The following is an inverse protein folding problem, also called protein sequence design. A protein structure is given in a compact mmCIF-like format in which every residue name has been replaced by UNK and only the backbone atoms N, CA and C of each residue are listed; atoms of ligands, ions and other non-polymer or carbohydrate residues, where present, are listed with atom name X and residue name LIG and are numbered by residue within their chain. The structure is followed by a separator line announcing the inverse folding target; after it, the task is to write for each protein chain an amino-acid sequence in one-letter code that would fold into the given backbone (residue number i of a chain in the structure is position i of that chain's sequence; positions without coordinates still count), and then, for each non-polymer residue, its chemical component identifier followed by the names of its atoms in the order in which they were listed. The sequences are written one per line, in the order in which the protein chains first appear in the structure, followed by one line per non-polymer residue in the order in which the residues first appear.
data_IF_688565682332
#
_entry.id   IF_688565682332
#
_cell.length_a   1.000
_cell.length_b   1.000
_cell.length_c   1.000
_cell.angle_alpha   90.00
_cell.angle_beta   90.00
_cell.angle_gamma   90.00
#
_symmetry.space_group_name_H-M   'P 1'
#
loop_
_entity.id
_entity.type
_entity.pdbx_description
1 polymer ?
#
# COMPACT_ATOMS: atom_id res chain seq x y z
N UNK A 1 125.24 -54.90 61.20
CA UNK A 1 125.25 -53.89 59.96
C UNK A 1 124.86 -54.43 58.32
N UNK A 2 123.46 -53.94 58.39
CA UNK A 2 122.90 -52.89 58.84
C UNK A 2 121.16 -52.23 58.33
N UNK A 3 120.80 -52.06 59.76
CA UNK A 3 119.13 -51.83 59.88
C UNK A 3 119.47 -50.13 58.88
N UNK A 4 119.81 -50.17 58.32
CA UNK A 4 119.59 -48.83 57.52
C UNK A 4 119.07 -49.09 55.88
N UNK A 5 119.35 -49.98 55.78
CA UNK A 5 118.76 -51.06 54.05
C UNK A 5 117.22 -51.19 54.16
N UNK A 6 116.94 -51.51 55.28
CA UNK A 6 115.32 -51.71 55.17
C UNK A 6 114.50 -50.76 55.28
N UNK A 7 115.10 -49.64 55.85
CA UNK A 7 114.15 -48.36 56.15
C UNK A 7 113.64 -47.62 55.18
N UNK A 8 114.42 -47.70 53.90
CA UNK A 8 114.43 -46.81 52.82
C UNK A 8 114.02 -47.47 51.71
N UNK A 9 113.73 -48.99 51.48
CA UNK A 9 113.10 -49.74 50.34
C UNK A 9 111.45 -50.03 50.77
N UNK A 10 111.19 -49.70 51.95
CA UNK A 10 109.72 -50.02 52.56
C UNK A 10 109.19 -48.69 52.48
N UNK A 11 109.91 -47.42 52.99
CA UNK A 11 108.81 -46.31 53.65
C UNK A 11 108.40 -45.42 52.25
N UNK A 12 109.64 -45.24 51.34
CA UNK A 12 109.58 -44.24 50.23
C UNK A 12 108.38 -44.77 49.27
N UNK A 13 107.93 -46.30 49.20
CA UNK A 13 107.19 -46.83 48.07
C UNK A 13 105.53 -46.42 48.94
N UNK A 14 105.52 -46.94 50.36
CA UNK A 14 104.26 -46.44 51.31
C UNK A 14 104.11 -45.03 51.40
N UNK A 15 104.77 -43.97 51.39
CA UNK A 15 104.72 -42.47 51.65
C UNK A 15 104.22 -42.02 50.15
N UNK A 16 105.00 -42.69 49.45
CA UNK A 16 104.58 -42.23 47.32
C UNK A 16 102.95 -42.84 46.97
N UNK A 17 102.57 -43.71 47.63
CA UNK A 17 101.22 -44.60 47.26
C UNK A 17 100.46 -43.68 48.67
N UNK A 18 100.63 -43.32 50.03
CA UNK A 18 99.52 -42.28 50.49
C UNK A 18 99.88 -40.97 49.86
N UNK A 19 100.57 -40.34 49.12
CA UNK A 19 100.52 -39.11 48.70
C UNK A 19 99.61 -39.28 47.58
N UNK A 20 99.67 -40.20 46.95
CA UNK A 20 98.85 -40.91 45.69
C UNK A 20 97.56 -40.24 46.02
N UNK A 21 97.03 -41.32 47.06
CA UNK A 21 95.60 -41.33 47.85
C UNK A 21 95.65 -40.06 48.36
N UNK A 22 96.12 -39.69 49.12
CA UNK A 22 95.72 -38.02 49.54
C UNK A 22 95.54 -37.41 48.22
N UNK A 23 96.47 -37.01 47.06
CA UNK A 23 96.08 -36.27 46.05
C UNK A 23 94.69 -36.73 45.32
N UNK A 24 93.97 -38.18 45.35
CA UNK A 24 92.99 -38.84 44.48
C UNK A 24 91.59 -38.22 45.54
N UNK A 25 92.05 -37.97 47.39
CA UNK A 25 90.71 -37.96 47.87
C UNK A 25 90.81 -36.72 47.74
N UNK A 26 91.64 -35.35 47.18
CA UNK A 26 91.61 -34.01 47.06
C UNK A 26 91.10 -33.99 45.30
N UNK A 27 90.89 -35.05 44.86
CA UNK A 27 90.15 -34.83 44.09
C UNK A 27 90.78 -34.77 41.92
N UNK A 28 92.03 -34.93 42.45
CA UNK A 28 93.28 -34.95 41.55
C UNK A 28 93.53 -36.02 40.60
N UNK A 29 92.88 -36.01 40.13
CA UNK A 29 92.36 -37.88 38.83
C UNK A 29 93.65 -37.39 37.73
N UNK A 30 94.42 -36.75 37.60
CA UNK A 30 95.26 -36.39 37.16
C UNK A 30 96.94 -37.25 36.91
N UNK A 31 97.09 -37.78 38.39
CA UNK A 31 98.12 -38.40 38.79
C UNK A 31 98.71 -39.93 38.14
N UNK A 32 99.92 -39.96 38.30
CA UNK A 32 100.08 -41.51 38.14
C UNK A 32 100.58 -42.52 39.24
N UNK A 33 99.64 -43.37 39.30
CA UNK A 33 99.88 -43.81 40.39
C UNK A 33 101.57 -45.25 40.46
N UNK A 34 102.74 -44.59 40.96
CA UNK A 34 103.98 -45.47 40.89
C UNK A 34 103.57 -47.07 41.59
N UNK A 35 104.98 -48.11 41.30
CA UNK A 35 104.77 -49.25 40.96
C UNK A 35 103.95 -50.20 41.25
N UNK A 36 103.04 -50.05 40.56
CA UNK A 36 101.58 -50.70 39.91
C UNK A 36 102.64 -52.12 39.33
N UNK A 37 103.91 -52.08 38.81
CA UNK A 37 104.39 -53.28 38.15
C UNK A 37 105.12 -54.46 39.06
N UNK A 38 104.65 -54.00 40.87
CA UNK A 38 105.69 -54.54 41.63
C UNK A 38 104.62 -56.10 41.88
N UNK A 39 105.69 -57.29 42.06
CA UNK A 39 104.88 -58.19 41.89
C UNK A 39 105.09 -58.52 43.95
N UNK A 40 105.20 -57.53 44.58
CA UNK A 40 105.12 -57.26 46.45
C UNK A 40 103.81 -56.89 46.91
N UNK A 41 103.46 -56.48 47.69
CA UNK A 41 102.47 -56.15 48.84
C UNK A 41 102.13 -54.66 48.77
N UNK A 42 103.44 -54.10 48.55
CA UNK A 42 103.16 -52.53 47.71
C UNK A 42 102.85 -52.11 46.21
N UNK A 43 103.17 -53.21 45.37
CA UNK A 43 102.16 -53.22 44.28
C UNK A 43 100.82 -53.45 43.85
N UNK A 44 100.54 -54.66 44.89
CA UNK A 44 99.27 -54.78 45.34
C UNK A 44 98.51 -53.44 45.72
N UNK A 45 98.82 -52.63 46.52
CA UNK A 45 98.49 -50.98 47.11
C UNK A 45 98.39 -50.13 45.89
N UNK A 46 99.50 -50.55 45.05
CA UNK A 46 99.13 -49.33 43.88
C UNK A 46 98.14 -49.68 42.81
N UNK A 47 98.11 -51.33 42.73
CA UNK A 47 96.89 -51.83 41.82
C UNK A 47 95.63 -51.54 42.60
N UNK A 48 95.28 -51.62 44.00
CA UNK A 48 94.45 -51.09 44.19
C UNK A 48 93.78 -49.45 44.32
N UNK A 49 94.73 -48.90 44.37
CA UNK A 49 94.61 -47.24 44.38
C UNK A 49 94.48 -46.67 42.93
N UNK A 50 95.13 -47.50 41.97
CA UNK A 50 95.09 -47.32 40.10
C UNK A 50 93.62 -47.58 40.19
N UNK A 51 92.74 -48.60 40.77
CA UNK A 51 91.36 -49.00 40.30
C UNK A 51 90.30 -48.06 40.88
N UNK A 52 90.74 -47.40 42.25
CA UNK A 52 90.16 -46.08 42.97
C UNK A 52 90.09 -45.10 41.97
N UNK A 53 91.38 -44.69 41.84
CA UNK A 53 91.54 -43.90 40.60
C UNK A 53 90.78 -43.87 39.39
N UNK A 54 90.73 -45.22 38.28
CA UNK A 54 90.04 -45.54 37.10
C UNK A 54 88.52 -45.10 37.53
N UNK A 55 88.03 -45.80 38.73
CA UNK A 55 86.77 -45.57 39.23
C UNK A 55 86.16 -44.05 40.02
N UNK A 56 87.24 -43.31 40.33
CA UNK A 56 86.71 -42.30 40.03
C UNK A 56 86.74 -41.08 39.43
N UNK A 57 87.20 -41.19 37.76
CA UNK A 57 87.55 -41.14 36.37
C UNK A 57 86.24 -41.31 35.84
N UNK A 58 85.50 -42.53 36.24
CA UNK A 58 84.89 -43.07 35.14
C UNK A 58 83.12 -42.35 36.16
N UNK A 59 83.07 -42.29 37.45
CA UNK A 59 82.23 -41.64 38.29
C UNK A 59 82.09 -40.26 37.35
N UNK A 60 83.22 -39.51 37.41
CA UNK A 60 83.30 -38.13 37.08
C UNK A 60 82.64 -38.05 35.75
N UNK A 61 83.62 -38.80 34.71
CA UNK A 61 82.81 -38.49 33.19
C UNK A 61 81.04 -39.02 33.22
N UNK A 62 80.58 -39.88 33.73
CA UNK A 62 79.51 -40.43 34.43
C UNK A 62 78.35 -39.60 34.90
N UNK A 63 79.03 -38.74 35.73
CA UNK A 63 78.28 -37.28 36.41
C UNK A 63 78.09 -36.09 35.32
N UNK A 64 79.48 -36.07 34.47
CA UNK A 64 79.25 -35.37 33.60
C UNK A 64 78.13 -35.35 32.55
N UNK A 65 78.24 -36.75 32.00
CA UNK A 65 77.11 -37.69 30.90
C UNK A 65 75.93 -37.20 31.43
N UNK A 66 75.40 -37.45 33.13
CA UNK A 66 74.21 -37.20 33.35
C UNK A 66 73.32 -36.34 33.75
N UNK A 67 74.88 -34.75 33.84
CA UNK A 67 74.21 -33.35 33.95
C UNK A 67 73.96 -33.19 32.34
N UNK A 68 74.90 -33.20 31.40
CA UNK A 68 74.14 -33.12 29.94
C UNK A 68 73.11 -33.11 29.61
N UNK A 69 73.02 -34.88 29.83
CA UNK A 69 71.08 -35.07 29.83
C UNK A 69 70.34 -34.93 30.15
N UNK A 70 70.66 -34.21 31.61
CA UNK A 70 69.85 -33.67 32.49
C UNK A 70 69.39 -32.08 32.00
N UNK A 71 70.20 -31.48 31.40
CA UNK A 71 70.08 -30.21 30.44
C UNK A 71 69.77 -30.51 29.68
N UNK A 72 69.80 -31.20 28.69
CA UNK A 72 69.44 -31.62 27.36
C UNK A 72 67.85 -31.79 27.44
N UNK A 73 67.92 -32.83 28.32
CA UNK A 73 66.12 -33.17 29.11
C UNK A 73 65.02 -32.22 29.06
N UNK A 74 65.80 -31.23 30.03
CA UNK A 74 65.27 -30.33 30.52
C UNK A 74 64.84 -28.83 28.96
N UNK A 75 66.39 -28.90 28.33
CA UNK A 75 66.07 -28.18 27.20
C UNK A 75 64.75 -28.79 25.44
N UNK A 76 64.56 -29.63 26.12
CA UNK A 76 63.51 -30.41 25.15
C UNK A 76 62.41 -30.49 25.77
N UNK A 77 62.39 -30.58 26.98
CA UNK A 77 60.76 -30.25 27.50
C UNK A 77 60.78 -29.08 27.49
N UNK A 78 61.27 -27.70 27.65
CA UNK A 78 60.98 -26.63 27.65
C UNK A 78 60.42 -26.25 25.81
N UNK A 79 61.58 -26.80 25.24
CA UNK A 79 61.24 -26.43 23.77
C UNK A 79 59.50 -27.49 23.15
N UNK A 80 59.37 -28.60 23.63
CA UNK A 80 58.58 -29.07 23.90
C UNK A 80 56.93 -28.45 24.28
N UNK A 81 57.05 -27.84 25.72
CA UNK A 81 55.93 -27.28 25.94
C UNK A 81 55.79 -25.93 25.85
N UNK A 82 56.76 -25.03 25.03
CA UNK A 82 56.40 -24.01 24.24
C UNK A 82 55.91 -24.63 22.82
N UNK A 83 56.46 -25.88 22.03
CA UNK A 83 55.45 -25.86 20.70
C UNK A 83 53.92 -26.04 21.26
N UNK A 84 53.71 -26.78 21.83
CA UNK A 84 52.62 -27.24 22.61
C UNK A 84 51.21 -25.76 22.78
N UNK A 85 52.05 -25.34 23.50
CA UNK A 85 51.55 -23.85 24.02
C UNK A 85 51.78 -22.46 22.65
N UNK A 86 52.52 -22.78 21.96
CA UNK A 86 52.01 -22.13 20.44
C UNK A 86 51.05 -23.05 19.89
N UNK A 87 51.01 -23.71 19.18
CA UNK A 87 49.79 -25.07 18.99
C UNK A 87 48.23 -24.31 19.47
N UNK A 88 48.58 -24.19 20.95
CA UNK A 88 47.34 -24.46 21.57
C UNK A 88 46.51 -22.59 21.27
N UNK A 89 47.86 -22.14 21.57
CA UNK A 89 47.47 -20.28 21.33
C UNK A 89 46.89 -20.28 19.89
N UNK A 90 47.45 -20.67 18.74
CA UNK A 90 47.07 -20.48 17.64
C UNK A 90 45.47 -21.09 17.58
N UNK A 91 45.40 -22.55 17.84
CA UNK A 91 44.14 -23.09 17.53
C UNK A 91 42.96 -22.37 18.43
N UNK A 92 43.30 -22.09 19.63
CA UNK A 92 42.05 -21.63 20.81
C UNK A 92 41.55 -20.10 20.62
N UNK A 93 42.84 -19.53 20.26
CA UNK A 93 43.27 -17.96 19.57
C UNK A 93 42.66 -17.63 18.73
N UNK A 94 42.60 -18.59 17.57
CA UNK A 94 41.63 -18.61 16.55
C UNK A 94 40.52 -18.30 16.55
N UNK A 95 39.56 -19.87 17.52
CA UNK A 95 38.66 -20.20 17.36
C UNK A 95 37.72 -19.08 18.46
N UNK A 96 38.54 -18.52 19.30
CA UNK A 96 37.79 -17.05 19.89
C UNK A 96 38.13 -16.33 19.38
N UNK A 97 38.65 -15.50 18.33
CA UNK A 97 38.59 -14.92 17.04
C UNK A 97 37.32 -14.51 16.48
N UNK A 98 37.07 -16.25 15.90
CA UNK A 98 35.83 -16.34 14.87
C UNK A 98 34.33 -16.34 15.71
N UNK A 99 34.68 -16.51 16.83
CA UNK A 99 33.12 -16.27 17.95
C UNK A 99 33.28 -14.50 18.30
N UNK A 100 33.97 -14.02 18.34
CA UNK A 100 34.27 -12.30 19.00
C UNK A 100 33.36 -12.05 17.69
N UNK A 101 34.06 -12.16 16.15
CA UNK A 101 34.10 -11.58 15.36
C UNK A 101 32.45 -12.12 14.76
N UNK A 102 31.39 -12.89 15.14
CA UNK A 102 30.33 -13.54 15.30
C UNK A 102 29.66 -12.36 15.75
N UNK A 103 29.77 -12.70 17.22
CA UNK A 103 28.68 -11.83 18.05
C UNK A 103 29.07 -10.66 17.52
N UNK A 104 29.90 -9.47 16.59
CA UNK A 104 29.71 -8.41 16.51
C UNK A 104 29.12 -8.27 15.24
N UNK A 105 29.07 -9.29 14.35
CA UNK A 105 28.13 -9.47 12.97
C UNK A 105 26.91 -9.42 13.74
N UNK A 106 26.49 -10.63 14.77
CA UNK A 106 25.13 -10.68 15.24
C UNK A 106 24.88 -9.74 15.90
N UNK A 107 25.73 -8.41 16.35
CA UNK A 107 24.95 -7.67 17.36
C UNK A 107 24.66 -6.16 15.97
N UNK A 108 25.43 -6.29 15.23
CA UNK A 108 24.86 -5.29 14.15
C UNK A 108 23.50 -5.46 13.25
N UNK A 109 23.53 -7.02 13.18
CA UNK A 109 22.58 -7.72 12.15
C UNK A 109 21.12 -6.98 13.34
N UNK A 110 21.13 -7.45 14.58
CA UNK A 110 20.04 -7.36 15.57
C UNK A 110 19.64 -5.83 15.93
N UNK A 111 20.60 -4.91 15.77
CA UNK A 111 20.45 -3.51 15.64
C UNK A 111 19.86 -3.16 14.29
N UNK A 112 20.15 -3.53 13.49
CA UNK A 112 19.26 -3.67 12.02
C UNK A 112 18.28 -3.77 12.08
N UNK A 113 17.98 -5.24 12.44
CA UNK A 113 16.56 -5.31 12.64
C UNK A 113 15.88 -4.56 13.86
N UNK A 114 16.07 -4.10 14.55
CA UNK A 114 15.22 -3.17 15.41
C UNK A 114 15.23 -2.09 15.23
N UNK A 115 15.71 -1.16 14.39
CA UNK A 115 15.57 -0.05 12.99
C UNK A 115 14.67 -0.17 12.38
N UNK A 116 14.77 -1.46 11.42
CA UNK A 116 13.85 -2.15 10.65
C UNK A 116 12.16 -2.09 11.14
N UNK A 117 12.38 -2.95 11.98
CA UNK A 117 11.31 -3.28 13.01
C UNK A 117 10.43 -2.22 13.91
N UNK A 118 11.21 -1.35 13.92
CA UNK A 118 10.43 0.42 14.62
C UNK A 118 9.81 1.02 12.96
N UNK A 119 10.60 0.85 12.32
CA UNK A 119 10.54 1.91 11.30
C UNK A 119 8.91 1.05 10.04
N UNK A 120 9.02 -0.57 10.51
CA UNK A 120 7.79 -1.22 9.81
C UNK A 120 6.61 -1.11 10.39
N UNK A 121 6.65 -0.90 11.64
CA UNK A 121 5.72 -0.29 13.24
C UNK A 121 5.41 1.45 12.81
N UNK A 122 5.65 1.75 12.39
CA UNK A 122 5.54 3.51 11.92
C UNK A 122 4.87 3.58 10.67
N UNK A 123 5.35 3.25 9.94
CA UNK A 123 4.39 2.61 8.46
C UNK A 123 3.29 2.22 8.75
N UNK A 124 3.13 0.90 9.58
CA UNK A 124 1.88 0.35 9.49
C UNK A 124 0.65 1.39 10.64
N UNK A 125 1.15 2.20 11.43
CA UNK A 125 0.54 2.81 12.09
C UNK A 125 0.09 4.00 11.10
N UNK A 126 0.75 4.92 9.96
CA UNK A 126 0.44 5.47 9.06
C UNK A 126 -0.84 4.93 8.28
N UNK A 127 -0.50 3.54 7.84
CA UNK A 127 -1.90 2.72 6.99
C UNK A 127 -2.94 2.75 7.40
N UNK A 128 -2.82 2.21 8.91
CA UNK A 128 -3.42 2.18 9.74
C UNK A 128 -4.78 3.46 9.54
N UNK A 129 -4.23 4.69 9.74
CA UNK A 129 -5.12 5.64 9.87
C UNK A 129 -5.22 6.30 8.53
N UNK A 130 -4.80 5.77 7.50
CA UNK A 130 -5.21 6.26 6.12
C UNK A 130 -6.26 5.38 5.77
N UNK A 131 -6.40 4.15 6.43
CA UNK A 131 -7.28 3.33 6.50
C UNK A 131 -8.84 3.59 6.65
N UNK A 132 -8.81 4.37 8.14
CA UNK A 132 -9.77 4.97 8.72
C UNK A 132 -10.43 6.00 8.04
N UNK A 133 -9.70 6.68 7.06
CA UNK A 133 -9.86 7.82 6.59
C UNK A 133 -10.48 7.58 5.34
N UNK A 134 -10.13 6.46 4.58
CA UNK A 134 -11.08 6.08 3.30
C UNK A 134 -11.95 5.00 3.68
N UNK A 135 -12.24 4.38 5.06
CA UNK A 135 -13.22 4.09 5.43
C UNK A 135 -14.45 5.16 5.64
N UNK A 136 -14.22 6.35 6.64
CA UNK A 136 -15.15 7.38 6.70
C UNK A 136 -15.72 7.87 4.68
N UNK A 137 -14.31 7.92 4.31
CA UNK A 137 -14.55 9.04 3.15
C UNK A 137 -15.95 7.83 2.21
N UNK A 138 -15.64 6.58 2.11
CA UNK A 138 -16.41 5.37 1.72
C UNK A 138 -17.69 5.41 2.11
N UNK A 139 -17.91 5.71 3.45
CA UNK A 139 -19.16 5.59 4.63
C UNK A 139 -20.06 7.22 3.54
N UNK A 140 -19.18 8.22 3.39
CA UNK A 140 -20.09 9.33 3.01
C UNK A 140 -20.20 9.17 1.21
N UNK A 141 -19.36 8.99 0.97
CA UNK A 141 -20.71 7.95 -0.95
C UNK A 141 -21.35 7.34 -1.13
N UNK A 142 -21.46 6.35 0.21
CA UNK A 142 -22.50 5.67 0.53
C UNK A 142 -24.09 6.59 0.62
N UNK A 143 -23.64 7.45 1.86
CA UNK A 143 -24.79 8.19 1.92
C UNK A 143 -25.05 9.15 1.23
N UNK A 144 -24.32 9.67 0.10
CA UNK A 144 -24.85 10.39 -1.24
C UNK A 144 -25.48 9.24 -1.85
N UNK A 145 -24.86 8.20 -2.31
CA UNK A 145 -25.94 7.31 -3.06
C UNK A 145 -26.86 7.20 -2.83
N UNK A 146 -27.14 6.85 -1.62
CA UNK A 146 -28.77 6.58 -1.18
C UNK A 146 -29.66 7.96 -0.86
N UNK A 147 -28.67 9.05 -0.96
CA UNK A 147 -29.47 10.23 -1.33
C UNK A 147 -29.88 10.81 -2.82
N UNK A 148 -28.92 9.78 -4.05
CA UNK A 148 -29.13 10.09 -5.44
C UNK A 148 -30.35 8.95 -5.38
N UNK A 149 -30.61 7.99 -4.65
CA UNK A 149 -31.19 6.87 -5.24
C UNK A 149 -32.74 7.51 -4.47
N UNK A 150 -33.07 8.35 -3.43
CA UNK A 150 -33.99 8.81 -2.85
C UNK A 150 -34.71 9.99 -3.99
N UNK A 151 -33.52 10.70 -4.84
CA UNK A 151 -33.81 11.77 -5.87
C UNK A 151 -34.30 11.25 -6.75
N UNK A 152 -33.67 10.33 -7.55
CA UNK A 152 -33.97 9.69 -8.61
C UNK A 152 -35.57 9.37 -8.28
N UNK A 153 -35.99 8.20 -7.21
CA UNK A 153 -37.31 8.08 -6.73
C UNK A 153 -38.52 8.97 -7.12
N UNK A 154 -38.09 10.03 -6.47
CA UNK A 154 -39.15 10.94 -6.35
C UNK A 154 -38.98 12.35 -7.84
N UNK A 155 -37.94 12.13 -8.90
CA UNK A 155 -37.85 12.63 -9.98
C UNK A 155 -39.19 11.65 -11.28
N UNK A 156 -38.87 10.46 -10.74
CA UNK A 156 -39.58 9.43 -11.30
C UNK A 156 -41.10 9.43 -11.20
N UNK A 157 -41.16 9.91 -9.61
CA UNK A 157 -43.00 10.14 -9.65
C UNK A 157 -43.30 11.66 -9.99
N UNK A 158 -42.31 12.47 -10.00
CA UNK A 158 -42.90 13.92 -10.60
C UNK A 158 -42.98 13.66 -12.24
N UNK A 159 -41.81 13.02 -13.19
CA UNK A 159 -42.21 12.97 -14.81
C UNK A 159 -43.49 12.27 -14.92
N UNK A 160 -43.79 10.98 -14.27
CA UNK A 160 -45.09 10.11 -14.01
C UNK A 160 -46.50 11.17 -13.84
N UNK A 161 -46.36 11.73 -12.90
CA UNK A 161 -47.24 13.25 -13.01
C UNK A 161 -47.15 13.94 -13.46
N UNK A 162 -46.21 14.43 -14.33
CA UNK A 162 -46.34 15.63 -15.47
C UNK A 162 -46.55 14.78 -16.54
N UNK A 163 -46.73 13.52 -16.92
CA UNK A 163 -47.46 12.71 -18.11
C UNK A 163 -49.11 12.85 -18.18
N UNK A 164 -49.67 12.47 -16.79
CA UNK A 164 -50.72 12.32 -16.36
C UNK A 164 -51.28 13.56 -17.02
N UNK A 165 -50.74 15.08 -16.19
CA UNK A 165 -50.98 16.39 -16.71
C UNK A 165 -51.10 16.77 -17.83
N UNK A 166 -49.90 16.72 -18.93
CA UNK A 166 -50.03 15.96 -20.30
C UNK A 166 -50.96 15.39 -20.83
N UNK A 167 -51.05 14.67 -20.86
CA UNK A 167 -52.45 13.38 -21.24
C UNK A 167 -53.57 14.27 -21.05
N UNK A 168 -53.92 14.91 -19.93
CA UNK A 168 -55.19 15.73 -19.40
C UNK A 168 -55.11 16.87 -20.60
N UNK A 169 -54.18 17.65 -20.71
CA UNK A 169 -53.78 18.63 -21.49
C UNK A 169 -54.41 18.67 -22.70
N UNK A 170 -53.87 17.35 -23.69
CA UNK A 170 -53.92 17.06 -24.88
C UNK A 170 -55.54 16.66 -24.93
N UNK A 171 -56.24 16.24 -23.85
CA UNK A 171 -57.56 16.03 -23.99
C UNK A 171 -58.66 17.17 -23.90
N UNK A 172 -57.89 18.36 -22.97
CA UNK A 172 -58.60 19.65 -23.45
C UNK A 172 -58.24 20.38 -24.94
N UNK A 173 -57.10 19.96 -25.43
CA UNK A 173 -56.68 20.66 -26.46
C UNK A 173 -57.83 20.22 -27.47
N UNK A 174 -57.60 18.53 -27.90
CA UNK A 174 -58.92 18.31 -28.69
C UNK A 174 -60.31 19.04 -28.56
N UNK A 175 -60.49 18.78 -27.43
CA UNK A 175 -62.00 19.45 -27.28
C UNK A 175 -62.43 20.94 -27.27
N UNK A 176 -61.23 21.33 -27.29
CA UNK A 176 -61.09 22.93 -27.73
C UNK A 176 -61.28 22.89 -29.21
N UNK A 177 -60.56 22.48 -29.77
CA UNK A 177 -60.11 22.14 -31.11
C UNK A 177 -61.22 22.04 -32.05
N UNK A 178 -62.44 20.86 -31.48
CA UNK A 178 -63.43 20.23 -31.99
C UNK A 178 -64.72 22.00 -31.58
N UNK A 179 -64.70 22.12 -30.71
CA UNK A 179 -65.44 23.16 -30.07
C UNK A 179 -65.10 24.70 -31.20
N UNK A 180 -64.09 24.58 -31.65
CA UNK A 180 -63.60 25.82 -32.59
C UNK A 180 -64.21 25.41 -34.13
N UNK A 181 -63.82 24.01 -34.60
CA UNK A 181 -63.95 23.42 -35.64
C UNK A 181 -65.88 23.35 -36.55
N UNK A 182 -66.53 23.37 -34.59
CA UNK A 182 -68.12 23.34 -35.09
C UNK A 182 -68.64 24.94 -34.96
N UNK A 183 -67.87 26.11 -34.69
CA UNK A 183 -67.86 27.17 -34.86
C UNK A 183 -67.85 27.73 -36.06
N UNK A 184 -66.31 27.54 -36.95
CA UNK A 184 -66.08 27.37 -38.65
C UNK A 184 -67.22 27.21 -39.10
N UNK A 185 -67.68 26.10 -38.97
CA UNK A 185 -68.86 25.63 -40.07
C UNK A 185 -70.03 25.98 -39.62
N UNK A 186 -70.48 26.57 -38.47
CA UNK A 186 -71.67 27.65 -37.98
C UNK A 186 -71.48 28.74 -38.84
N UNK A 187 -70.44 29.59 -38.08
CA UNK A 187 -69.80 30.86 -39.56
C UNK A 187 -70.24 30.90 -41.12
N UNK A 188 -69.83 29.52 -41.29
CA UNK A 188 -70.01 29.52 -42.77
C UNK A 188 -71.26 29.12 -43.41
N UNK A 189 -71.87 28.50 -42.31
CA UNK A 189 -73.77 28.74 -42.82
C UNK A 189 -74.44 30.08 -42.48
N UNK A 190 -74.11 30.68 -41.46
CA UNK A 190 -74.19 31.86 -41.10
C UNK A 190 -74.19 33.01 -43.03
N UNK A 191 -73.11 32.43 -43.22
CA UNK A 191 -72.69 33.48 -44.23
C UNK A 191 -72.98 32.72 -45.65
N UNK A 192 -73.57 31.66 -46.03
CA UNK A 192 -75.12 31.34 -46.94
C UNK A 192 -76.07 32.18 -46.73
N UNK A 193 -76.52 32.12 -45.32
CA UNK A 193 -77.67 32.87 -44.83
C UNK A 193 -77.83 34.47 -45.76
N UNK A 194 -76.42 34.89 -44.72
CA UNK A 194 -76.56 36.15 -45.62
C UNK A 194 -76.67 36.37 -46.98
N UNK A 195 -75.47 35.68 -47.39
CA UNK A 195 -75.79 35.45 -49.02
C UNK A 195 -77.00 35.48 -50.04
N UNK A 196 -77.68 34.22 -49.68
CA UNK A 196 -79.38 34.36 -49.71
C UNK A 196 -80.16 35.49 -49.46
N UNK A 197 -80.19 36.39 -47.96
CA UNK A 197 -80.85 37.73 -47.90
C UNK A 197 -79.96 38.75 -48.53
N UNK A 198 -78.98 38.80 -48.78
CA UNK A 198 -78.44 40.10 -50.32
C UNK A 198 -79.27 40.11 -50.99
N UNK A 199 -78.96 38.73 -51.74
CA UNK A 199 -79.94 38.07 -53.14
C UNK A 199 -81.55 38.10 -52.81
N UNK A 200 -82.19 38.30 -51.96
CA UNK A 200 -83.71 38.47 -51.70
C UNK A 200 -83.55 40.13 -51.68
N UNK A 201 -83.11 41.07 -51.00
CA UNK A 201 -83.03 42.28 -51.10
C UNK A 201 -82.69 42.66 -52.50
N UNK A 202 -82.07 42.39 -52.72
CA UNK A 202 -81.56 43.02 -54.29
C UNK A 202 -83.04 42.36 -55.37
N UNK A 203 -83.23 41.40 -55.21
CA UNK A 203 -84.63 40.51 -56.19
C UNK A 203 -85.42 41.67 -55.62
N UNK A 204 -85.91 42.05 -54.35
CA UNK A 204 -86.91 42.99 -53.78
C UNK A 204 -86.53 44.46 -54.28
N UNK A 205 -85.60 44.65 -54.10
CA UNK A 205 -85.12 46.51 -54.89
C UNK A 205 -85.64 46.30 -56.33
N UNK A 206 -85.42 45.26 -57.45
CA UNK A 206 -85.67 45.16 -58.70
C UNK A 206 -87.29 45.18 -58.91
N UNK A 207 -87.73 43.80 -58.05
CA UNK A 207 -89.42 43.88 -58.43
C UNK A 207 -89.72 45.63 -57.67
N UNK A 208 -89.47 46.36 -57.32
CA UNK A 208 -90.04 47.74 -56.40
C UNK A 208 -89.98 48.40 -57.27
N UNK A 209 -88.30 48.51 -58.17
CA UNK A 209 -88.34 49.30 -59.10
C UNK A 209 -89.10 48.94 -59.93
N UNK A 210 -89.42 47.81 -60.68
CA UNK A 210 -90.57 47.77 -61.80
C UNK A 210 -91.77 48.28 -61.24
N UNK A 211 -92.16 48.12 -60.12
CA UNK A 211 -93.17 48.32 -59.50
C UNK A 211 -93.42 50.15 -59.89
N UNK A 212 -92.42 50.45 -59.39
CA UNK A 212 -92.19 52.09 -59.67
C UNK A 212 -92.80 52.63 -60.93
N UNK A 213 -91.84 52.14 -61.57
CA UNK A 213 -92.24 51.99 -63.02
C UNK A 213 -93.62 52.16 -63.53
N UNK A 214 -94.39 50.51 -63.23
CA UNK A 214 -95.73 50.40 -63.60
C UNK A 214 -96.74 51.80 -63.12
N UNK A 215 -96.50 51.92 -61.67
CA UNK A 215 -97.36 53.05 -61.09
C UNK A 215 -96.77 54.43 -61.70
N UNK A 216 -95.92 54.99 -62.33
CA UNK A 216 -95.80 56.07 -63.34
C UNK A 216 -96.48 55.96 -64.47
N UNK A 217 -96.52 54.96 -65.04
CA UNK A 217 -97.27 54.44 -66.34
C UNK A 217 -98.95 54.66 -66.16
N UNK A 218 -99.06 54.03 -64.99
CA UNK A 218 -100.43 54.70 -64.68
C UNK A 218 -101.21 55.81 -64.17
N UNK A 219 -99.95 56.96 -64.17
CA UNK A 219 -100.51 58.44 -64.16
C UNK A 219 -101.00 58.60 -62.50
N UNK A 220 -101.83 59.51 -62.37
CA UNK A 220 -102.82 59.39 -61.25
C UNK A 220 -103.23 58.92 -60.68
N UNK A 221 -103.65 57.78 -61.14
CA UNK A 221 -104.32 56.60 -60.39
C UNK A 221 -103.10 55.48 -59.50
N UNK A 222 -101.93 56.00 -59.93
CA UNK A 222 -100.71 54.84 -59.43
C UNK A 222 -100.06 55.37 -58.22
N UNK A 223 -100.23 57.31 -57.74
CA UNK A 223 -99.44 57.77 -57.10
C UNK A 223 -99.39 57.15 -55.67
N UNK A 224 -100.51 56.74 -55.19
CA UNK A 224 -100.33 55.30 -53.58
C UNK A 224 -99.85 54.30 -54.12
N UNK A 225 -99.63 53.67 -55.18
CA UNK A 225 -98.47 52.79 -55.52
C UNK A 225 -97.20 52.91 -55.72
N UNK A 226 -96.78 53.61 -56.45
CA UNK A 226 -95.95 54.57 -56.51
C UNK A 226 -95.11 54.63 -55.11
N UNK A 227 -95.65 55.37 -54.12
CA UNK A 227 -95.35 55.37 -52.54
C UNK A 227 -95.30 54.46 -52.13
N UNK A 228 -95.77 53.13 -51.91
CA UNK A 228 -95.55 52.39 -51.32
C UNK A 228 -94.32 51.00 -52.59
N UNK A 229 -94.14 51.08 -53.37
CA UNK A 229 -93.21 50.88 -54.13
C UNK A 229 -91.88 51.79 -54.02
N UNK A 230 -91.81 52.90 -53.65
CA UNK A 230 -90.48 53.77 -53.26
C UNK A 230 -90.09 53.20 -51.91
N UNK A 231 -91.35 53.23 -50.97
CA UNK A 231 -90.95 52.29 -49.80
C UNK A 231 -90.04 51.05 -49.87
N UNK A 232 -90.37 50.47 -50.48
CA UNK A 232 -90.10 48.80 -50.56
C UNK A 232 -88.57 49.00 -51.11
N UNK A 233 -88.59 49.93 -51.83
CA UNK A 233 -86.92 50.18 -52.62
C UNK A 233 -86.41 50.73 -51.69
N UNK A 234 -86.79 51.34 -50.98
CA UNK A 234 -86.10 51.98 -49.77
C UNK A 234 -85.47 51.16 -48.34
N UNK A 235 -86.44 50.17 -48.41
CA UNK A 235 -86.33 49.04 -47.33
C UNK A 235 -85.39 48.08 -47.58
N UNK A 236 -85.52 47.69 -49.01
CA UNK A 236 -84.68 46.67 -49.74
C UNK A 236 -82.88 47.46 -49.44
N UNK A 237 -82.78 48.43 -50.18
CA UNK A 237 -81.60 49.36 -49.79
C UNK A 237 -80.95 48.93 -48.81
N UNK A 238 -81.48 49.57 -47.64
CA UNK A 238 -81.64 49.60 -46.39
C UNK A 238 -80.98 48.01 -45.76
N UNK A 239 -81.95 46.90 -46.23
CA UNK A 239 -81.44 45.33 -46.03
C UNK A 239 -80.41 45.37 -46.71
N UNK A 240 -79.94 45.50 -47.80
CA UNK A 240 -78.64 45.57 -48.52
C UNK A 240 -77.57 45.53 -47.92
N UNK A 241 -77.48 46.83 -47.46
CA UNK A 241 -77.18 47.75 -46.43
C UNK A 241 -76.35 46.88 -44.99
N UNK A 242 -77.28 46.53 -44.75
CA UNK A 242 -77.16 45.89 -43.30
C UNK A 242 -76.17 44.34 -43.24
N UNK A 243 -76.67 43.61 -44.44
CA UNK A 243 -76.33 42.73 -45.00
C UNK A 243 -75.02 42.42 -45.28
N UNK A 244 -74.67 43.49 -46.15
CA UNK A 244 -72.99 44.18 -46.22
C UNK A 244 -72.48 44.38 -44.58
N UNK A 245 -72.76 45.06 -44.29
CA UNK A 245 -72.11 45.29 -42.75
C UNK A 245 -71.86 44.11 -42.26
N UNK A 246 -73.12 43.42 -41.91
CA UNK A 246 -73.10 41.82 -41.27
C UNK A 246 -72.09 40.69 -41.54
N UNK A 247 -72.04 40.93 -42.97
CA UNK A 247 -70.87 39.86 -43.83
C UNK A 247 -69.59 40.41 -43.49
N UNK A 248 -69.24 41.31 -43.45
CA UNK A 248 -67.62 41.99 -42.91
C UNK A 248 -67.90 41.59 -41.42
N UNK A 249 -68.55 41.69 -40.83
CA UNK A 249 -68.34 41.22 -39.29
C UNK A 249 -68.34 39.24 -39.47
N UNK A 250 -69.00 38.83 -40.34
CA UNK A 250 -68.64 37.37 -40.69
C UNK A 250 -67.52 37.39 -40.84
N UNK A 251 -67.07 37.64 -41.80
CA UNK A 251 -65.75 37.48 -42.61
C UNK A 251 -64.36 37.97 -41.53
N UNK A 252 -65.19 39.02 -40.59
CA UNK A 252 -63.55 39.05 -39.12
C UNK A 252 -64.03 37.58 -38.43
N UNK A 253 -64.90 37.14 -38.14
CA UNK A 253 -65.34 36.27 -36.96
C UNK A 253 -64.69 34.63 -37.70
N UNK A 254 -64.96 34.66 -38.65
CA UNK A 254 -64.17 33.35 -39.14
C UNK A 254 -62.52 33.92 -39.32
N UNK A 255 -62.16 34.62 -39.69
CA UNK A 255 -60.64 35.04 -39.93
C UNK A 255 -59.94 34.45 -38.75
N UNK A 256 -60.87 35.33 -36.95
CA UNK A 256 -60.54 35.05 -36.12
C UNK A 256 -60.65 33.46 -35.30
N UNK A 257 -61.44 32.83 -35.91
CA UNK A 257 -61.58 31.33 -35.67
C UNK A 257 -60.69 30.38 -36.40
N UNK A 258 -60.63 30.72 -37.28
CA UNK A 258 -59.39 30.49 -38.10
C UNK A 258 -58.00 30.39 -37.10
N UNK A 259 -57.91 31.47 -37.06
CA UNK A 259 -56.79 31.63 -36.48
C UNK A 259 -56.58 30.94 -34.64
N UNK A 260 -57.47 30.95 -34.82
CA UNK A 260 -57.87 30.16 -33.01
C UNK A 260 -57.56 28.96 -33.43
N UNK A 261 -57.80 28.04 -34.04
CA UNK A 261 -57.83 26.62 -34.54
C UNK A 261 -56.65 26.49 -35.03
N UNK A 262 -55.87 27.16 -35.60
CA UNK A 262 -53.92 27.36 -35.73
C UNK A 262 -53.06 27.53 -34.36
N UNK A 263 -53.66 28.46 -33.70
CA UNK A 263 -52.94 28.11 -32.13
C UNK A 263 -53.29 27.44 -31.26
N UNK A 264 -54.63 26.52 -30.90
CA UNK A 264 -55.06 25.54 -30.56
C UNK A 264 -53.83 24.04 -31.41
N UNK A 265 -53.70 23.86 -32.59
CA UNK A 265 -52.95 23.10 -33.32
C UNK A 265 -51.52 23.11 -33.07
N UNK A 266 -50.97 24.08 -33.00
CA UNK A 266 -49.62 24.48 -32.33
C UNK A 266 -49.25 24.36 -30.80
N UNK A 267 -50.52 24.37 -30.24
CA UNK A 267 -50.38 24.32 -28.81
C UNK A 267 -50.43 22.57 -28.52
N UNK A 268 -51.32 21.78 -29.37
CA UNK A 268 -51.39 20.36 -29.10
C UNK A 268 -50.10 19.63 -29.19
N UNK A 269 -49.35 20.38 -30.58
CA UNK A 269 -47.58 20.30 -30.70
C UNK A 269 -47.32 19.93 -30.04
N UNK A 270 -46.84 21.46 -29.31
CA UNK A 270 -46.03 21.58 -27.92
C UNK A 270 -46.26 20.74 -26.79
N UNK A 271 -47.43 20.51 -26.83
CA UNK A 271 -47.96 19.25 -25.63
C UNK A 271 -47.22 17.88 -26.08
N UNK A 272 -47.59 17.51 -27.05
CA UNK A 272 -47.27 16.55 -27.52
C UNK A 272 -44.92 16.48 -27.54
N UNK A 273 -44.08 17.62 -27.96
CA UNK A 273 -43.01 17.56 -27.61
C UNK A 273 -42.69 18.01 -26.02
N UNK A 274 -43.56 17.99 -25.43
CA UNK A 274 -43.47 18.28 -23.48
C UNK A 274 -43.84 16.94 -22.95
N UNK A 275 -44.37 15.50 -23.68
CA UNK A 275 -44.47 14.33 -23.28
C UNK A 275 -43.51 13.67 -24.03
N UNK A 276 -43.14 13.83 -25.28
CA UNK A 276 -41.91 12.88 -25.18
C UNK A 276 -40.23 13.49 -24.75
N UNK A 277 -40.24 14.65 -24.68
CA UNK A 277 -39.19 15.13 -23.41
C UNK A 277 -39.31 14.15 -22.06
N UNK A 278 -40.15 14.32 -21.02
CA UNK A 278 -40.81 13.61 -19.95
C UNK A 278 -40.42 11.79 -20.39
N UNK A 279 -40.46 11.33 -21.49
CA UNK A 279 -40.89 9.99 -21.56
C UNK A 279 -38.76 9.49 -21.89
N UNK A 280 -37.75 10.69 -22.42
CA UNK A 280 -36.68 10.72 -22.36
C UNK A 280 -36.11 10.81 -21.03
N UNK A 281 -36.59 11.81 -20.26
CA UNK A 281 -36.01 11.91 -18.93
C UNK A 281 -36.63 10.70 -18.04
N UNK A 282 -37.77 9.68 -18.23
CA UNK A 282 -37.71 8.86 -17.50
C UNK A 282 -36.50 7.65 -18.12
N UNK A 283 -36.37 7.87 -18.90
CA UNK A 283 -35.60 6.60 -19.41
C UNK A 283 -33.94 6.92 -18.78
N UNK A 284 -33.69 8.42 -18.85
CA UNK A 284 -31.98 8.56 -18.28
C UNK A 284 -32.43 8.63 -16.97
N UNK A 285 -33.30 8.90 -15.63
CA UNK A 285 -33.49 8.44 -14.96
C UNK A 285 -33.65 6.84 -14.08
N UNK A 286 -33.84 5.87 -15.08
CA UNK A 286 -34.11 4.48 -14.63
C UNK A 286 -32.39 4.02 -14.71
N UNK A 287 -31.75 5.01 -16.32
CA UNK A 287 -30.11 4.34 -16.33
C UNK A 287 -29.22 4.82 -14.82
N UNK A 288 -29.72 6.16 -14.83
CA UNK A 288 -28.81 7.09 -13.55
C UNK A 288 -29.24 6.12 -12.25
N UNK A 289 -30.28 5.58 -12.10
CA UNK A 289 -30.75 4.82 -11.02
C UNK A 289 -29.82 3.56 -10.58
N UNK A 290 -29.85 2.63 -11.78
CA UNK A 290 -28.93 1.74 -12.17
C UNK A 290 -27.10 2.01 -11.87
N UNK A 291 -26.66 2.60 -12.68
CA UNK A 291 -25.43 3.22 -12.39
C UNK A 291 -25.12 3.45 -10.54
N UNK A 292 -26.63 4.39 -10.04
CA UNK A 292 -26.13 4.48 -8.36
C UNK A 292 -26.58 3.54 -8.11
N UNK A 293 -27.33 2.55 -8.01
CA UNK A 293 -27.17 0.76 -7.35
C UNK A 293 -25.78 -0.13 -7.54
N UNK A 294 -25.04 0.38 -8.74
CA UNK A 294 -23.53 -0.06 -8.84
C UNK A 294 -22.45 0.52 -8.09
N UNK A 295 -23.25 2.02 -7.97
CA UNK A 295 -21.70 2.75 -6.82
C UNK A 295 -21.87 2.38 -5.36
N UNK A 296 -23.70 2.26 -5.10
CA UNK A 296 -23.55 1.66 -3.95
C UNK A 296 -23.03 -0.09 -3.81
N UNK A 297 -23.06 -0.45 -4.27
CA UNK A 297 -22.17 -2.20 -4.64
C UNK A 297 -20.48 -1.64 -4.38
N UNK A 298 -20.42 -1.05 -4.89
CA UNK A 298 -19.22 -0.82 -5.35
C UNK A 298 -18.26 -0.12 -4.07
N UNK A 299 -18.93 0.53 -3.39
CA UNK A 299 -18.66 1.20 -2.14
C UNK A 299 -18.83 0.56 -0.76
N UNK A 300 -19.76 -0.36 -0.48
CA UNK A 300 -19.54 -1.71 -0.01
C UNK A 300 -18.51 -2.82 -0.36
N UNK A 301 -18.22 -3.12 -1.25
CA UNK A 301 -17.09 -3.66 -1.83
C UNK A 301 -15.34 -3.12 -1.27
N UNK A 302 -15.54 -1.84 -1.11
CA UNK A 302 -14.54 -0.64 -0.87
C UNK A 302 -14.34 -0.58 0.46
N UNK A 303 -15.91 -0.76 1.15
CA UNK A 303 -15.85 -0.60 2.94
C UNK A 303 -14.82 -2.07 3.02
N UNK A 304 -15.45 -3.18 2.62
CA UNK A 304 -14.99 -4.15 3.36
C UNK A 304 -13.30 -4.10 2.97
N UNK A 305 -12.93 -3.59 1.49
CA UNK A 305 -11.36 -3.42 1.71
C UNK A 305 -10.45 -3.01 2.55
N UNK A 306 -11.24 -1.95 2.45
CA UNK A 306 -10.38 -0.85 3.75
C UNK A 306 -10.50 -1.37 5.23
N UNK A 307 -11.43 -2.08 5.68
CA UNK A 307 -11.27 -2.70 7.05
C UNK A 307 -10.59 -4.12 7.02
N UNK A 308 -10.34 -5.08 5.77
CA UNK A 308 -9.34 -5.73 5.42
C UNK A 308 -8.09 -5.67 6.25
N UNK A 309 -8.09 -4.42 4.93
CA UNK A 309 -6.21 -3.50 5.02
C UNK A 309 -6.37 -3.14 6.22
N UNK A 310 -7.18 -2.43 6.87
CA UNK A 310 -7.16 -2.16 8.31
C UNK A 310 -7.00 -3.32 9.65
N UNK A 311 -7.49 -4.53 8.87
CA UNK A 311 -6.55 -5.78 9.83
C UNK A 311 -5.29 -6.38 9.65
N UNK A 312 -5.19 -6.70 8.30
CA UNK A 312 -3.88 -6.69 8.01
C UNK A 312 -3.00 -5.97 8.74
N UNK A 313 -2.70 -4.89 9.04
CA UNK A 313 -1.76 -3.63 8.88
C UNK A 313 -1.82 -3.95 10.55
N UNK A 314 -3.10 -4.20 11.76
CA UNK A 314 -2.62 -4.60 12.77
C UNK A 314 -1.59 -5.59 12.78
N UNK A 315 -1.90 -6.86 12.57
CA UNK A 315 -0.95 -8.18 11.91
C UNK A 315 0.65 -7.68 12.12
N UNK A 316 0.85 -6.60 10.74
CA UNK A 316 2.10 -6.50 10.16
C UNK A 316 2.56 -5.90 11.78
N UNK A 317 1.78 -4.89 12.01
CA UNK A 317 2.42 -3.67 13.83
C UNK A 317 2.49 -5.07 14.64
N UNK A 318 2.04 -5.70 14.89
CA UNK A 318 2.13 -6.83 15.60
C UNK A 318 4.02 -7.77 15.04
N UNK A 319 3.60 -8.09 14.26
CA UNK A 319 5.11 -8.32 13.85
C UNK A 319 6.06 -7.90 13.87
N UNK A 320 6.40 -6.81 13.57
CA UNK A 320 7.11 -5.48 14.32
C UNK A 320 7.64 -5.72 14.97
N UNK A 321 6.62 -5.30 15.89
CA UNK A 321 6.90 -5.47 16.88
C UNK A 321 7.69 -7.19 18.17
N UNK A 322 7.61 -8.07 17.44
CA UNK A 322 7.84 -9.44 17.88
C UNK A 322 9.46 -9.45 17.14
N UNK A 323 9.52 -8.73 15.75
CA UNK A 323 10.91 -8.85 15.41
C UNK A 323 11.77 -8.06 16.60
N UNK A 324 11.04 -6.46 16.88
CA UNK A 324 11.80 -5.78 17.76
C UNK A 324 11.80 -6.67 18.65
N UNK A 325 11.85 -7.22 19.62
CA UNK A 325 11.89 -7.86 20.77
C UNK A 325 12.68 -8.98 20.60
N UNK A 326 12.92 -9.74 19.01
CA UNK A 326 13.60 -11.05 19.06
C UNK A 326 15.07 -10.06 18.94
N UNK A 327 15.43 -8.95 17.66
CA UNK A 327 16.12 -8.09 17.90
C UNK A 327 16.83 -8.20 19.48
N UNK A 328 16.35 -8.04 20.11
CA UNK A 328 16.88 -7.29 21.70
C UNK A 328 16.92 -8.55 22.27
N UNK A 329 16.87 -9.02 22.21
CA UNK A 329 17.35 -11.09 22.99
C UNK A 329 18.41 -11.18 22.13
N UNK A 330 18.67 -11.07 20.74
CA UNK A 330 20.15 -11.23 20.09
C UNK A 330 20.80 -10.53 20.57
N UNK A 331 20.77 -9.25 20.56
CA UNK A 331 21.58 -7.86 20.79
C UNK A 331 22.01 -8.38 22.34
N UNK A 332 21.01 -9.00 23.07
CA UNK A 332 21.87 -9.30 24.61
C UNK A 332 22.58 -10.63 24.30
N UNK A 333 22.51 -11.67 23.77
CA UNK A 333 23.03 -12.46 23.97
C UNK A 333 24.21 -12.68 23.12
N UNK A 334 24.30 -11.37 21.87
CA UNK A 334 25.62 -11.22 21.08
C UNK A 334 26.29 -10.66 21.87
N UNK A 335 26.27 -9.59 23.10
CA UNK A 335 26.64 -9.13 23.52
C UNK A 335 27.22 -9.31 24.72
N UNK A 336 26.71 -10.59 25.06
CA UNK A 336 27.13 -12.08 26.72
C UNK A 336 28.36 -12.28 25.84
N UNK A 337 28.34 -13.10 24.16
CA UNK A 337 29.29 -13.75 23.43
C UNK A 337 30.35 -12.89 23.46
N UNK A 338 30.38 -11.81 22.91
CA UNK A 338 31.49 -10.73 22.66
C UNK A 338 32.25 -10.54 24.06
N UNK A 339 31.43 -10.63 25.42
CA UNK A 339 32.23 -10.45 26.35
C UNK A 339 32.94 -11.71 26.61
N UNK A 340 31.96 -12.86 27.03
CA UNK A 340 32.72 -14.10 26.97
C UNK A 340 34.05 -14.44 26.31
N UNK A 341 33.68 -14.07 24.48
CA UNK A 341 35.31 -14.30 23.76
C UNK A 341 36.45 -13.47 24.40
N UNK A 342 36.47 -12.30 25.04
CA UNK A 342 36.89 -11.09 25.63
C UNK A 342 37.54 -11.96 26.91
N UNK A 343 36.57 -12.53 28.24
CA UNK A 343 37.05 -13.26 29.29
C UNK A 343 37.92 -14.62 28.73
N UNK A 344 38.02 -15.23 27.80
CA UNK A 344 38.30 -16.52 27.01
C UNK A 344 39.59 -15.96 26.39
N UNK A 345 39.66 -15.08 25.96
CA UNK A 345 41.27 -14.44 25.37
C UNK A 345 42.20 -14.20 26.36
N UNK A 346 41.61 -13.55 27.10
CA UNK A 346 42.58 -13.12 28.33
C UNK A 346 42.66 -14.25 28.92
N UNK A 347 42.23 -14.94 29.59
CA UNK A 347 42.02 -16.20 30.43
C UNK A 347 43.16 -17.26 29.70
N UNK A 348 43.32 -17.40 28.06
CA UNK A 348 44.50 -18.02 27.37
C UNK A 348 45.51 -17.38 27.33
N UNK A 349 45.57 -16.13 27.15
CA UNK A 349 47.33 -15.34 27.58
C UNK A 349 47.35 -15.32 28.96
N UNK A 350 46.81 -15.28 30.08
CA UNK A 350 47.12 -15.70 31.21
C UNK A 350 47.97 -17.06 31.57
N UNK A 351 46.83 -17.80 30.92
CA UNK A 351 47.37 -19.63 30.64
C UNK A 351 49.28 -19.54 30.40
N UNK A 352 49.06 -19.16 29.14
CA UNK A 352 50.51 -19.57 28.20
C UNK A 352 51.13 -18.41 28.37
N UNK A 353 51.30 -17.42 29.33
CA UNK A 353 52.23 -16.70 30.24
C UNK A 353 52.77 -17.76 31.29
N UNK A 354 52.17 -17.96 32.32
CA UNK A 354 52.11 -19.27 33.27
C UNK A 354 52.87 -20.34 32.68
N UNK A 355 52.49 -20.51 31.62
CA UNK A 355 52.98 -22.09 31.19
C UNK A 355 54.03 -21.90 30.17
N UNK A 356 54.69 -20.72 29.73
CA UNK A 356 56.02 -20.37 29.33
C UNK A 356 57.14 -19.69 30.49
N UNK A 357 56.54 -19.48 31.05
CA UNK A 357 57.53 -19.16 32.71
C UNK A 357 57.90 -20.20 33.65
N UNK A 358 56.84 -21.35 33.74
CA UNK A 358 57.64 -22.60 34.63
C UNK A 358 58.44 -23.26 33.65
#
# INVERSE_FOLDING_TARGET
MNLWWSRNHLNKPITAITSVMTRLADGDLSITVPAVQWKNEIGQMARAVLVFKENAQKIREMESRQKEREEQAERERKNLINQLADDFESQVGSTIREVSNAATGMEASAQLLSTTAENTSQQATSVAAASDEAASNVQTVAAAAEELSASEREINRQVGRSSEVVAGAVKKADGAHETVGTLVSSVDEIGKVIELITGIAEQTNLLALNATIEAARAGEAGKGFAVVASEVKNLANQTAKATEEISGQISNVQSVTEDAAKALEAIGNSIREVNEIGEAISTAVEEQGAATQEIARNVEQASAGTREVSSNIQHVRQAAADTGETAKEILKASSSLSQQSINLQDGLNAFLSQVRSG
#
